data_IF_133222132114
#
_entry.id   IF_133222132114
#
_cell.length_a   1.000
_cell.length_b   1.000
_cell.length_c   1.000
_cell.angle_alpha   90.00
_cell.angle_beta   90.00
_cell.angle_gamma   90.00
#
_symmetry.space_group_name_H-M   'P 1'
#
loop_
_entity.id
_entity.type
_entity.pdbx_description
1 polymer ?
#
# COMPACT_ATOMS: atom_id res chain seq x y z
N UNK A 1 2.60 -6.46 -11.76
CA UNK A 1 3.81 -5.86 -11.86
C UNK A 1 4.86 -6.81 -10.69
N UNK A 2 6.05 -6.46 -10.55
CA UNK A 2 6.64 -7.23 -9.61
C UNK A 2 7.29 -6.52 -8.73
N UNK A 3 7.80 -6.82 -7.04
CA UNK A 3 8.30 -6.17 -6.07
C UNK A 3 9.70 -5.29 -6.28
N UNK A 4 10.11 -5.94 -7.11
CA UNK A 4 11.03 -5.48 -7.91
C UNK A 4 10.92 -4.53 -8.83
N UNK A 5 10.61 -4.45 -9.39
CA UNK A 5 9.98 -3.31 -10.53
C UNK A 5 9.48 -2.14 -9.81
N UNK A 6 8.93 -2.31 -8.22
CA UNK A 6 8.80 -1.00 -7.68
C UNK A 6 9.94 -0.53 -7.16
N UNK A 7 11.19 -1.74 -6.45
CA UNK A 7 12.20 -0.97 -5.77
C UNK A 7 12.84 -0.62 -6.74
N UNK A 8 13.35 -0.62 -8.11
CA UNK A 8 13.82 -0.40 -9.28
C UNK A 8 13.41 1.39 -9.31
N UNK A 9 12.21 1.36 -9.44
CA UNK A 9 11.15 2.37 -9.57
C UNK A 9 11.64 3.88 -9.05
N UNK A 10 11.24 3.26 -7.55
CA UNK A 10 11.68 3.88 -6.06
C UNK A 10 13.14 4.57 -6.58
N UNK A 11 14.41 3.71 -6.98
CA UNK A 11 15.48 4.08 -7.16
C UNK A 11 15.54 5.03 -8.35
N UNK A 12 15.10 4.88 -9.43
CA UNK A 12 15.49 5.39 -10.74
C UNK A 12 14.34 6.61 -11.44
N UNK A 13 13.09 6.44 -10.87
CA UNK A 13 12.20 7.13 -11.77
C UNK A 13 11.76 8.56 -10.71
N UNK A 14 11.04 9.57 -11.44
CA UNK A 14 10.64 10.67 -11.11
C UNK A 14 9.11 10.47 -9.99
N UNK A 15 8.55 10.11 -11.02
CA UNK A 15 7.41 9.88 -10.91
C UNK A 15 6.40 8.56 -11.01
N UNK A 16 5.65 7.66 -10.38
CA UNK A 16 5.11 5.91 -10.24
C UNK A 16 4.53 6.21 -11.82
N UNK A 17 4.73 4.81 -12.36
CA UNK A 17 4.03 4.78 -13.83
C UNK A 17 3.07 4.31 -13.63
N UNK A 18 1.77 5.37 -14.54
CA UNK A 18 0.55 5.78 -14.20
C UNK A 18 -0.55 4.60 -14.48
N UNK A 19 0.33 3.69 -15.10
CA UNK A 19 -0.43 2.37 -15.10
C UNK A 19 -0.35 1.62 -13.80
N UNK A 20 -0.02 1.54 -12.81
CA UNK A 20 0.09 1.38 -11.96
C UNK A 20 -1.37 1.80 -10.88
N UNK A 21 -2.08 0.67 -9.65
CA UNK A 21 -3.06 1.24 -9.28
C UNK A 21 -2.73 2.22 -7.90
N UNK A 22 -4.10 3.35 -7.80
CA UNK A 22 -3.79 3.89 -7.04
C UNK A 22 -2.63 3.35 -5.59
N UNK A 23 -3.28 2.25 -5.31
CA UNK A 23 -2.52 1.90 -3.90
C UNK A 23 -0.94 1.14 -4.15
N UNK A 24 -0.34 1.26 -5.14
CA UNK A 24 0.57 0.92 -5.39
C UNK A 24 1.52 2.28 -5.53
N UNK A 25 0.91 3.28 -6.27
CA UNK A 25 1.67 4.69 -6.72
C UNK A 25 1.52 5.21 -5.03
N UNK A 26 0.23 4.83 -4.15
CA UNK A 26 0.48 5.40 -2.71
C UNK A 26 1.76 5.04 -1.98
N UNK A 27 1.99 3.42 -2.00
CA UNK A 27 3.03 3.35 -1.34
C UNK A 27 4.37 3.91 -1.81
N UNK A 28 4.51 3.94 -3.44
CA UNK A 28 5.65 4.64 -4.23
C UNK A 28 5.78 6.06 -3.47
N UNK A 29 4.99 6.61 -3.66
CA UNK A 29 5.10 7.88 -2.72
C UNK A 29 5.51 8.09 -1.05
N UNK A 30 4.59 7.41 -0.80
CA UNK A 30 5.12 7.04 0.49
C UNK A 30 6.74 6.54 1.09
N UNK A 31 6.99 5.81 0.19
CA UNK A 31 8.86 5.74 0.13
C UNK A 31 9.76 6.72 -0.45
N UNK A 32 9.23 7.52 -0.68
CA UNK A 32 9.73 8.45 -1.25
C UNK A 32 9.44 9.94 -0.18
N UNK A 33 8.62 9.88 0.84
CA UNK A 33 8.35 10.89 2.39
C UNK A 33 7.13 11.77 1.47
N UNK A 34 7.09 11.78 0.28
CA UNK A 34 5.80 12.35 -0.17
C UNK A 34 4.23 12.24 0.52
N UNK A 35 4.13 12.60 1.58
CA UNK A 35 2.50 11.88 2.30
C UNK A 35 1.47 12.86 1.70
N UNK A 36 1.17 13.92 1.16
CA UNK A 36 0.05 13.96 0.60
C UNK A 36 -0.19 13.36 -0.47
N UNK A 37 0.61 12.89 -1.85
CA UNK A 37 0.46 12.67 -2.83
C UNK A 37 0.55 10.75 -2.00
N UNK A 38 1.44 10.05 -1.38
CA UNK A 38 0.39 8.72 -1.07
C UNK A 38 -0.86 8.94 -0.53
N UNK A 39 -1.46 10.02 0.18
CA UNK A 39 -3.00 9.74 0.46
C UNK A 39 -3.31 9.89 -0.23
N UNK A 40 -3.32 10.89 -1.40
CA UNK A 40 -4.08 11.46 -2.63
C UNK A 40 -4.34 10.03 -3.45
N UNK A 41 -3.21 9.06 -3.74
CA UNK A 41 -3.35 8.15 -4.83
C UNK A 41 -3.83 7.14 -3.80
N UNK A 42 -4.13 7.03 -2.17
CA UNK A 42 -4.75 6.09 -1.57
C UNK A 42 -6.70 5.67 -1.56
N UNK A 43 -6.25 7.32 -1.70
CA UNK A 43 -8.21 8.25 -1.47
C UNK A 43 -8.84 7.80 -2.69
N UNK A 44 -8.15 8.26 -4.21
CA UNK A 44 -8.04 7.89 -5.34
C UNK A 44 -8.97 6.48 -6.04
N UNK A 45 -8.04 5.36 -5.17
CA UNK A 45 -8.74 3.99 -5.24
C UNK A 45 -9.61 3.51 -4.42
N UNK A 46 -10.62 3.36 -4.24
CA UNK A 46 -11.89 2.93 -3.93
C UNK A 46 -11.57 1.23 -3.80
N UNK A 47 -10.56 0.49 -4.47
CA UNK A 47 -10.81 -0.86 -3.67
C UNK A 47 -10.16 -0.87 -2.77
N UNK A 48 -10.41 -2.31 -2.31
CA UNK A 48 -9.78 -3.03 -1.22
C UNK A 48 -8.28 -2.88 -0.86
N UNK A 49 -7.57 -2.50 -1.94
CA UNK A 49 -6.06 -2.61 -2.00
C UNK A 49 -6.00 -1.15 -1.57
N UNK A 50 -6.45 -0.04 -2.15
CA UNK A 50 -6.53 1.33 -1.97
C UNK A 50 -6.60 1.77 -0.11
N UNK A 51 -7.90 1.14 0.50
CA UNK A 51 -8.63 0.80 1.04
C UNK A 51 -7.22 0.29 2.30
N UNK A 52 -6.63 -0.53 2.21
CA UNK A 52 -5.39 -1.25 3.22
C UNK A 52 -4.08 -0.11 2.74
N UNK A 53 -3.66 0.07 1.91
CA UNK A 53 -2.62 1.52 1.98
C UNK A 53 -3.00 2.39 3.00
N UNK A 54 -4.21 3.21 2.74
CA UNK A 54 -4.72 4.07 3.68
C UNK A 54 -4.66 3.79 4.97
N UNK A 55 -5.25 2.61 5.32
CA UNK A 55 -5.21 2.02 6.58
C UNK A 55 -3.35 2.07 7.17
N UNK A 56 -2.84 2.10 6.46
CA UNK A 56 -0.91 1.76 6.88
C UNK A 56 -0.81 3.06 7.21
N UNK A 57 -1.25 4.20 6.03
CA UNK A 57 -0.96 5.57 5.87
C UNK A 57 -1.48 6.44 7.36
N UNK A 58 -2.43 6.56 7.73
CA UNK A 58 -3.30 6.66 9.29
C UNK A 58 -2.49 5.77 10.16
N UNK A 59 -1.96 4.49 10.26
CA UNK A 59 -1.16 3.87 11.22
C UNK A 59 -0.07 4.51 11.54
N UNK A 60 1.14 4.78 10.61
CA UNK A 60 2.14 5.69 10.43
C UNK A 60 1.49 7.04 10.81
N UNK A 61 0.73 7.50 10.64
CA UNK A 61 -0.03 8.91 11.31
C UNK A 61 -0.02 8.81 12.77
N UNK A 62 -0.11 7.70 13.59
CA UNK A 62 -0.11 7.19 14.83
C UNK A 62 -2.26 7.66 14.78
N UNK A 63 -2.83 7.71 14.07
CA UNK A 63 -4.41 8.16 13.99
C UNK A 63 -4.59 6.32 14.06
N UNK A 64 -4.53 5.68 15.05
CA UNK A 64 -4.80 4.48 15.12
C UNK A 64 -6.86 4.20 14.85
N UNK A 65 -7.50 5.29 15.27
CA UNK A 65 -8.88 5.23 15.12
C UNK A 65 -9.22 4.98 13.50
N UNK A 66 -8.53 5.91 13.03
CA UNK A 66 -8.77 5.87 11.48
C UNK A 66 -8.05 4.71 10.83
N UNK A 67 -7.09 4.38 11.13
CA UNK A 67 -6.65 3.34 10.60
C UNK A 67 -7.35 2.02 10.91
N UNK A 68 -8.07 1.51 11.92
CA UNK A 68 -9.02 0.41 12.56
C UNK A 68 -10.25 0.63 11.25
N UNK A 69 -11.25 1.75 10.78
CA UNK A 69 -11.70 2.09 9.62
C UNK A 69 -11.06 1.75 8.52
N UNK A 70 -10.00 2.02 7.91
CA UNK A 70 -9.47 1.77 6.83
C UNK A 70 -9.37 0.27 6.31
N UNK A 71 -8.85 -0.05 7.87
CA UNK A 71 -8.50 -1.65 7.80
C UNK A 71 -9.55 -2.51 7.57
N UNK A 72 -10.48 -2.38 8.09
CA UNK A 72 -12.04 -3.10 8.35
C UNK A 72 -12.93 -2.80 6.83
N UNK A 73 -13.07 -1.65 6.47
CA UNK A 73 -12.55 -1.26 4.67
C UNK A 73 -12.08 -2.13 3.60
N UNK A 74 -10.95 -2.28 3.85
CA UNK A 74 -9.66 -3.29 2.99
C UNK A 74 -10.56 -4.87 3.75
N UNK A 75 -11.27 -4.89 3.82
CA UNK A 75 -11.69 -6.32 5.03
C UNK A 75 -10.04 -6.98 5.16
N UNK A 76 -9.51 -6.50 5.84
CA UNK A 76 -8.12 -7.11 7.01
C UNK A 76 -8.03 -6.32 8.19
N UNK A 77 -7.61 -7.46 9.30
CA UNK A 77 -7.42 -7.35 10.32
C UNK A 77 -6.15 -6.58 10.71
N UNK A 78 -6.47 -5.50 12.00
CA UNK A 78 -5.06 -4.62 11.90
C UNK A 78 -3.72 -5.71 12.23
N UNK A 79 -2.88 -5.23 11.85
CA UNK A 79 -1.63 -6.28 12.24
C UNK A 79 -1.19 -6.09 13.77
N UNK A 80 -0.20 -7.13 14.08
CA UNK A 80 0.41 -6.89 15.33
C UNK A 80 0.91 -5.74 15.43
N UNK A 81 0.45 -5.10 16.75
CA UNK A 81 1.62 -3.86 16.95
C UNK A 81 2.62 -3.92 17.31
N UNK A 82 3.64 -5.34 16.89
CA UNK A 82 5.13 -5.51 16.80
C UNK A 82 5.28 -5.84 15.72
N UNK A 83 4.98 -5.53 14.86
CA UNK A 83 5.07 -5.21 13.49
C UNK A 83 5.22 -3.70 13.57
N UNK A 84 7.01 -3.95 12.67
CA UNK A 84 7.20 -2.34 12.13
C UNK A 84 6.56 -1.90 11.07
N UNK A 85 6.41 -0.31 10.84
CA UNK A 85 6.11 0.28 9.63
C UNK A 85 6.40 -0.35 8.35
N UNK A 86 8.10 -0.23 8.27
CA UNK A 86 8.67 -0.41 7.44
C UNK A 86 8.33 -2.21 6.81
N UNK A 87 8.02 -2.86 7.79
CA UNK A 87 7.67 -4.29 7.80
C UNK A 87 6.50 -4.78 7.36
N UNK A 88 5.61 -3.47 7.91
CA UNK A 88 4.25 -3.42 6.69
C UNK A 88 4.26 -3.40 5.30
N UNK A 89 4.81 -1.99 5.17
CA UNK A 89 5.39 -1.57 3.68
C UNK A 89 5.50 -2.51 2.50
N UNK A 90 6.19 -3.34 3.17
CA UNK A 90 7.13 -4.06 2.59
C UNK A 90 5.74 -5.15 2.41
N UNK A 91 4.94 -5.77 3.76
CA UNK A 91 3.80 -6.54 3.52
C UNK A 91 2.89 -6.37 2.33
N UNK A 92 2.33 -4.84 2.27
CA UNK A 92 1.62 -4.35 1.15
C UNK A 92 2.37 -4.35 -0.34
N UNK A 93 3.45 -3.66 -0.64
CA UNK A 93 4.33 -3.50 -1.64
C UNK A 93 3.92 -5.00 -2.23
N UNK A 94 4.73 -6.15 -1.32
CA UNK A 94 4.66 -7.66 -2.47
C UNK A 94 3.59 -8.32 -2.88
N UNK A 95 2.44 -7.87 -1.81
CA UNK A 95 0.90 -8.18 -2.13
C UNK A 95 0.46 -7.49 -2.97
N UNK A 96 0.59 -6.54 -3.34
CA UNK A 96 0.09 -5.60 -4.50
C UNK A 96 0.89 -5.56 -5.84
N UNK A 97 1.81 -6.24 -5.77
CA UNK A 97 3.24 -6.38 -6.69
C UNK A 97 2.32 -7.20 -7.34
N UNK A 98 2.36 -8.31 -6.81
CA UNK A 98 2.15 -10.17 -7.06
C UNK A 98 1.03 -10.08 -8.14
N UNK A 99 0.30 -10.42 -9.13
CA UNK A 99 -0.81 -10.76 -9.29
C UNK A 99 -1.19 -11.94 -8.31
N UNK A 100 -1.92 -11.98 -8.05
CA UNK A 100 -2.99 -13.15 -7.10
C UNK A 100 -3.09 -14.16 -8.36
N UNK A 101 -2.16 -15.37 -8.09
CA UNK A 101 -2.53 -16.83 -9.29
C UNK A 101 -3.58 -17.31 -8.29
N UNK A 102 -5.32 -17.66 -8.46
CA UNK A 102 -5.53 -18.25 -7.90
C UNK A 102 -5.00 -20.13 -7.72
N UNK A 103 -5.52 -20.39 -6.76
CA UNK A 103 -4.87 -22.01 -6.97
C UNK A 103 -5.52 -22.72 -8.27
N UNK A 104 -4.81 -23.34 -8.85
CA UNK A 104 -5.24 -23.78 -10.37
C UNK A 104 -6.01 -25.21 -9.27
N UNK A 105 -7.52 -25.18 -9.73
CA UNK A 105 -8.53 -26.24 -9.29
C UNK A 105 -7.99 -27.12 -10.07
N UNK A 106 -7.83 -28.49 -9.29
CA UNK A 106 -7.57 -29.69 -10.49
C UNK A 106 -8.94 -30.71 -10.08
#
# INVERSE_FOLDING_TARGET
MSFQALQQSLARDAVPPPAWSGALRALWHDARGDWSAAHACAQADESRDGSWVHAYLHRKEGDLANAGYWYARAGRPRPAASLSLEAEWEVLARALSEPTTPPRAS
#
